data_IF_141704571738
#
_entry.id   IF_141704571738
#
_cell.length_a   1.000
_cell.length_b   1.000
_cell.length_c   1.000
_cell.angle_alpha   90.00
_cell.angle_beta   90.00
_cell.angle_gamma   90.00
#
_symmetry.space_group_name_H-M   'P 1'
#
loop_
_entity.id
_entity.type
_entity.pdbx_description
1 polymer ?
#
# COMPACT_ATOMS: atom_id res chain seq x y z
N UNK A 1 11.85 -29.53 12.72
CA UNK A 1 11.23 -28.04 12.90
C UNK A 1 12.64 -27.75 12.12
N UNK A 2 12.81 -26.81 11.04
CA UNK A 2 13.97 -26.21 10.92
C UNK A 2 13.29 -24.61 10.09
N UNK A 3 15.02 -24.20 10.03
CA UNK A 3 14.21 -22.85 9.32
C UNK A 3 14.10 -22.58 8.19
N UNK A 4 12.54 -22.15 8.07
CA UNK A 4 12.13 -21.56 6.64
C UNK A 4 12.01 -20.59 6.56
N UNK A 5 12.91 -20.06 5.55
CA UNK A 5 12.86 -18.62 5.19
C UNK A 5 12.07 -18.20 3.89
N UNK A 6 11.12 -17.86 3.82
CA UNK A 6 10.20 -17.22 2.87
C UNK A 6 10.70 -15.68 2.37
N UNK A 7 10.94 -16.03 1.19
CA UNK A 7 11.62 -15.01 0.38
C UNK A 7 10.43 -14.34 -0.40
N UNK A 8 10.05 -13.23 0.06
CA UNK A 8 8.90 -12.56 -0.75
C UNK A 8 9.41 -11.65 -1.61
N UNK A 9 9.08 -11.45 -2.85
CA UNK A 9 10.00 -11.29 -4.00
C UNK A 9 9.05 -9.78 -3.74
N UNK A 10 10.02 -8.67 -4.28
CA UNK A 10 9.88 -6.76 -4.27
C UNK A 10 8.54 -6.76 -5.11
N UNK A 11 7.96 -5.91 -4.74
CA UNK A 11 6.95 -5.65 -5.77
C UNK A 11 6.80 -5.40 -7.13
N UNK A 12 8.18 -4.31 -7.05
CA UNK A 12 8.47 -3.82 -7.90
C UNK A 12 9.50 -5.13 -9.38
N UNK A 13 9.11 -6.20 -8.94
CA UNK A 13 9.42 -6.73 -10.14
C UNK A 13 8.25 -7.87 -10.56
N UNK A 14 7.19 -7.59 -9.89
CA UNK A 14 6.08 -8.28 -10.29
C UNK A 14 5.04 -7.23 -11.46
N UNK A 15 4.31 -7.96 -12.21
CA UNK A 15 3.97 -7.28 -13.46
C UNK A 15 2.65 -5.98 -12.80
N UNK A 16 1.98 -6.61 -11.79
CA UNK A 16 0.80 -6.46 -11.13
C UNK A 16 1.09 -6.16 -10.08
N UNK A 17 0.68 -5.07 -9.23
CA UNK A 17 0.52 -5.16 -7.57
C UNK A 17 -0.38 -6.32 -7.19
N UNK A 18 0.15 -6.61 -5.90
CA UNK A 18 -0.72 -7.43 -4.69
C UNK A 18 -1.17 -6.01 -4.22
N UNK A 19 -2.54 -6.90 -3.56
CA UNK A 19 -3.52 -6.35 -2.70
C UNK A 19 -2.93 -5.84 -1.48
N UNK A 20 -2.32 -4.39 -1.06
CA UNK A 20 -1.96 -3.87 0.37
C UNK A 20 -2.31 -4.21 1.63
N UNK A 21 -1.93 -5.35 2.44
CA UNK A 21 -2.46 -5.63 3.34
C UNK A 21 -3.95 -6.13 3.09
N UNK A 22 -4.30 -6.87 2.14
CA UNK A 22 -5.57 -7.31 1.73
C UNK A 22 -6.63 -5.90 0.84
N UNK A 23 -6.28 -5.11 0.75
CA UNK A 23 -7.40 -3.92 0.43
C UNK A 23 -6.99 -2.84 1.55
N UNK A 24 -7.11 -1.86 0.94
CA UNK A 24 -7.58 -0.94 2.44
C UNK A 24 -8.84 -0.13 2.96
N UNK A 25 -8.28 -0.44 3.87
CA UNK A 25 -9.72 -0.93 4.57
C UNK A 25 -10.56 -2.10 4.56
N UNK A 26 -10.09 -3.25 4.08
CA UNK A 26 -10.61 -4.56 4.02
C UNK A 26 -10.53 -5.39 4.86
N UNK A 27 -9.06 -5.18 5.57
CA UNK A 27 -9.16 -6.58 6.24
C UNK A 27 -8.51 -6.31 7.54
N UNK A 28 -7.56 -5.19 7.79
CA UNK A 28 -6.50 -4.67 8.69
C UNK A 28 -6.80 -3.46 9.43
N UNK A 29 -6.67 -3.34 10.55
CA UNK A 29 -6.76 -1.91 11.73
C UNK A 29 -5.06 -2.28 12.06
N UNK A 30 -4.23 -1.18 12.19
CA UNK A 30 -3.18 -0.63 12.73
C UNK A 30 -3.60 0.63 13.95
N UNK A 31 -3.79 0.45 15.31
CA UNK A 31 -3.49 1.03 16.12
C UNK A 31 -2.23 1.52 17.04
N UNK A 32 -1.97 2.67 17.10
CA UNK A 32 -0.93 3.38 17.14
C UNK A 32 -0.90 3.31 19.28
N UNK A 33 0.68 3.41 19.88
CA UNK A 33 0.17 3.44 21.06
C UNK A 33 -0.52 4.81 21.68
N UNK A 34 -0.49 5.96 20.73
CA UNK A 34 -1.39 7.20 21.10
C UNK A 34 -2.92 6.88 20.97
N UNK A 35 -3.56 5.82 20.28
CA UNK A 35 -4.52 5.44 20.03
C UNK A 35 -5.33 5.98 18.65
N UNK A 36 -4.16 6.11 17.66
CA UNK A 36 -4.88 6.63 16.28
C UNK A 36 -5.15 5.29 15.74
N UNK A 37 -6.21 5.04 14.83
CA UNK A 37 -6.61 3.92 13.98
C UNK A 37 -6.05 4.24 13.10
N UNK A 38 -5.69 3.45 11.93
CA UNK A 38 -5.07 3.44 10.68
C UNK A 38 -5.43 2.22 9.81
N UNK A 39 -5.88 2.50 8.83
CA UNK A 39 -5.81 1.31 7.75
C UNK A 39 -4.82 0.65 7.05
N UNK A 40 -3.53 1.17 6.87
CA UNK A 40 -2.10 0.82 6.63
C UNK A 40 -0.95 1.29 7.87
N UNK A 41 0.18 0.74 8.03
CA UNK A 41 1.09 1.17 8.63
C UNK A 41 1.48 2.63 8.43
N UNK A 42 1.53 2.79 6.80
CA UNK A 42 2.06 4.18 6.07
C UNK A 42 0.97 5.33 5.96
N UNK A 43 -0.41 5.18 6.73
CA UNK A 43 -1.20 5.77 6.11
C UNK A 43 -1.17 7.29 6.54
N UNK A 44 -0.30 7.53 7.19
CA UNK A 44 -0.33 8.79 7.93
C UNK A 44 0.59 9.69 7.06
N UNK A 45 1.33 9.47 6.22
CA UNK A 45 2.07 10.12 4.90
C UNK A 45 0.69 10.80 3.84
N UNK A 46 -0.24 10.23 4.01
CA UNK A 46 -1.47 11.05 3.41
C UNK A 46 -1.92 12.52 3.52
N UNK A 47 -1.24 13.57 3.24
CA UNK A 47 -1.80 14.49 3.29
C UNK A 47 -3.07 15.01 3.79
N UNK A 48 -3.78 15.93 4.83
CA UNK A 48 -4.73 16.67 4.51
C UNK A 48 -5.85 15.34 5.27
N UNK A 49 -5.46 14.68 5.87
CA UNK A 49 -6.76 13.80 6.22
C UNK A 49 -6.47 14.07 7.60
N UNK A 50 -8.02 13.34 8.32
CA UNK A 50 -7.97 13.35 9.98
C UNK A 50 -7.74 11.78 10.36
N UNK A 51 -6.94 11.45 11.83
CA UNK A 51 -6.81 10.06 11.93
C UNK A 51 -7.60 10.13 12.89
N UNK A 52 -8.91 9.25 13.16
CA UNK A 52 -9.17 9.14 14.06
C UNK A 52 -8.78 8.37 15.51
N UNK A 53 -9.28 8.49 16.60
CA UNK A 53 -8.42 7.68 17.84
C UNK A 53 -9.47 7.19 18.43
N UNK A 54 -9.42 5.95 18.95
CA UNK A 54 -10.14 5.12 19.87
C UNK A 54 -10.29 5.43 21.22
N UNK A 55 -10.04 6.75 21.89
CA UNK A 55 -10.20 7.23 23.04
C UNK A 55 -11.86 8.23 22.72
N UNK A 56 -11.60 8.46 21.89
CA UNK A 56 -12.86 9.92 21.63
C UNK A 56 -14.23 8.63 20.13
N UNK A 57 -13.77 8.11 19.48
CA UNK A 57 -14.67 7.32 18.83
C UNK A 57 -14.32 5.71 18.72
N UNK A 58 -15.88 4.37 18.85
CA UNK A 58 -15.40 3.48 18.82
C UNK A 58 -15.04 2.90 17.72
N UNK A 59 -14.30 1.62 17.86
CA UNK A 59 -13.44 1.13 16.85
C UNK A 59 -14.60 0.56 15.42
N UNK A 60 -15.41 0.23 15.83
CA UNK A 60 -16.84 -0.15 15.05
C UNK A 60 -16.88 1.06 14.20
N UNK A 61 -17.10 2.55 14.90
CA UNK A 61 -17.29 2.97 13.99
C UNK A 61 -16.51 3.99 13.37
N UNK A 62 -14.83 3.77 13.77
CA UNK A 62 -13.72 4.30 12.87
C UNK A 62 -13.81 3.28 11.65
N UNK A 63 -14.51 2.28 11.74
CA UNK A 63 -14.11 1.03 10.95
C UNK A 63 -15.00 1.16 9.89
N UNK A 64 -16.12 1.31 10.30
CA UNK A 64 -17.39 1.52 9.10
C UNK A 64 -17.41 2.66 8.92
N UNK A 65 -17.16 4.15 9.38
CA UNK A 65 -17.73 4.99 8.86
C UNK A 65 -16.74 6.18 8.89
N UNK A 66 -15.41 5.77 9.20
CA UNK A 66 -14.95 6.79 9.11
C UNK A 66 -14.48 7.60 7.83
N UNK A 67 -14.10 8.49 7.87
CA UNK A 67 -13.58 9.27 6.01
C UNK A 67 -12.30 8.58 5.72
N UNK A 68 -11.63 8.10 7.03
CA UNK A 68 -9.98 7.61 6.35
C UNK A 68 -10.44 6.07 6.28
N UNK A 69 -10.76 5.44 6.53
CA UNK A 69 -11.21 3.99 6.14
C UNK A 69 -11.60 3.95 4.71
N UNK A 70 -13.01 4.56 4.49
CA UNK A 70 -13.79 4.15 3.46
C UNK A 70 -12.99 5.33 2.28
N UNK A 71 -11.94 5.77 2.34
CA UNK A 71 -11.94 7.24 1.62
C UNK A 71 -11.22 6.37 -0.11
N UNK A 72 -10.19 5.04 0.04
CA UNK A 72 -9.89 4.10 -0.97
C UNK A 72 -10.49 2.51 -0.56
N UNK A 73 -11.68 2.61 -0.02
CA UNK A 73 -12.30 1.25 0.11
C UNK A 73 -13.25 0.84 -0.80
N UNK A 74 -13.30 0.09 -1.19
CA UNK A 74 -14.27 -0.44 -2.76
C UNK A 74 -13.63 0.14 -3.90
N UNK A 75 -14.26 0.50 -5.24
CA UNK A 75 -13.88 0.50 -6.50
C UNK A 75 -14.51 1.87 -7.28
N UNK A 76 -15.18 2.46 -6.33
CA UNK A 76 -15.78 3.64 -6.68
C UNK A 76 -14.65 4.82 -6.82
N UNK A 77 -14.11 4.89 -5.89
CA UNK A 77 -12.64 6.00 -6.06
C UNK A 77 -11.80 5.82 -7.10
N UNK A 78 -11.42 4.94 -8.02
CA UNK A 78 -10.66 4.42 -8.26
C UNK A 78 -10.47 5.13 -10.13
N UNK A 79 -9.24 5.81 -10.56
CA UNK A 79 -9.04 6.42 -11.93
C UNK A 79 -9.27 5.60 -12.72
N UNK A 80 -8.88 5.58 -14.16
CA UNK A 80 -8.46 5.09 -14.99
C UNK A 80 -7.07 4.48 -15.01
N UNK A 81 -6.48 3.64 -14.97
CA UNK A 81 -7.31 2.48 -15.55
C UNK A 81 -7.85 1.68 -14.62
N UNK A 82 -7.66 1.65 -13.25
CA UNK A 82 -8.74 1.01 -12.28
C UNK A 82 -9.56 0.82 -12.65
N UNK A 83 -10.31 1.70 -12.58
CA UNK A 83 -11.81 1.67 -12.47
C UNK A 83 -13.03 0.50 -13.83
N UNK A 84 -11.89 0.54 -14.91
CA UNK A 84 -12.59 -0.57 -15.52
C UNK A 84 -12.05 -1.82 -15.88
N UNK A 85 -10.42 -1.99 -15.08
CA UNK A 85 -9.91 -3.01 -14.99
C UNK A 85 -10.81 -4.44 -14.08
N UNK A 86 -10.51 -5.79 -14.99
CA UNK A 86 -10.77 -6.77 -14.33
C UNK A 86 -10.22 -6.93 -13.06
N UNK A 87 -9.03 -6.54 -12.42
CA UNK A 87 -8.82 -6.81 -11.68
C UNK A 87 -8.79 -6.08 -10.50
N UNK A 88 -9.51 -5.25 -10.87
CA UNK A 88 -9.98 -3.74 -9.25
C UNK A 88 -10.40 -4.77 -8.42
N UNK A 89 -11.20 -5.36 -7.91
CA UNK A 89 -11.50 -6.07 -6.75
C UNK A 89 -10.47 -7.42 -6.24
N UNK A 90 -9.26 -7.64 -6.70
CA UNK A 90 -8.51 -8.54 -6.80
C UNK A 90 -7.14 -8.27 -6.08
N UNK A 91 -7.13 -6.51 -6.91
CA UNK A 91 -5.30 -6.31 -5.79
C UNK A 91 -5.76 -5.01 -5.39
N UNK A 92 -7.12 -4.12 -6.14
CA UNK A 92 -7.50 -2.95 -5.07
C UNK A 92 -6.92 -1.52 -5.48
N UNK A 93 -6.25 -1.33 -6.93
CA UNK A 93 -5.72 -0.84 -7.28
C UNK A 93 -3.66 -1.00 -6.84
N UNK A 94 -3.45 -1.68 -5.80
CA UNK A 94 -2.27 -1.84 -4.99
C UNK A 94 -1.98 -0.60 -4.25
N UNK A 95 -1.03 -0.49 -4.15
CA UNK A 95 -0.51 0.32 -2.41
C UNK A 95 -1.17 1.82 -2.60
N UNK A 96 -1.95 2.32 -1.57
CA UNK A 96 -2.37 3.80 -1.85
C UNK A 96 -0.76 4.93 -1.37
N UNK A 97 0.12 4.24 -0.15
CA UNK A 97 0.81 5.11 0.10
C UNK A 97 2.43 4.82 -0.93
N UNK A 98 2.51 3.89 -1.40
CA UNK A 98 3.19 3.77 -2.49
C UNK A 98 3.13 4.94 -3.70
N UNK A 99 1.65 5.05 -3.99
CA UNK A 99 1.32 5.94 -5.32
C UNK A 99 1.23 6.99 -4.90
N UNK A 100 1.14 7.32 -3.49
CA UNK A 100 1.69 9.10 -2.80
C UNK A 100 2.90 9.54 -3.22
N UNK A 101 3.80 8.53 -2.65
CA UNK A 101 5.53 8.29 -2.68
C UNK A 101 5.55 8.67 -4.08
N UNK A 102 5.01 8.13 -5.09
CA UNK A 102 6.09 7.90 -6.57
C UNK A 102 5.29 8.77 -7.06
N UNK A 103 4.28 9.37 -7.12
CA UNK A 103 3.43 10.03 -8.02
C UNK A 103 2.93 11.50 -7.74
N UNK A 104 2.66 11.73 -6.18
CA UNK A 104 2.42 12.36 -5.28
C UNK A 104 0.58 12.52 -5.27
N UNK A 105 0.33 11.04 -5.97
CA UNK A 105 -1.22 11.54 -4.93
C UNK A 105 -1.86 10.03 -5.15
N UNK A 106 -2.20 9.64 -3.94
CA UNK A 106 -2.07 8.45 -3.36
C UNK A 106 -3.60 7.69 -3.61
N UNK A 107 -4.21 8.52 -4.71
CA UNK A 107 -5.35 8.14 -5.80
C UNK A 107 -5.10 7.33 -6.64
N UNK A 108 -3.65 7.74 -7.64
CA UNK A 108 -3.27 7.10 -8.45
C UNK A 108 -2.83 5.49 -8.96
N UNK A 109 -3.43 5.28 -9.75
CA UNK A 109 -2.56 3.88 -9.87
C UNK A 109 -1.43 3.75 -9.46
N UNK A 110 -1.27 2.25 -8.45
CA UNK A 110 0.10 2.21 -7.98
C UNK A 110 1.37 1.69 -9.54
N UNK A 111 2.06 2.62 -9.49
CA UNK A 111 3.52 2.78 -10.42
C UNK A 111 4.13 1.54 -10.78
N UNK A 112 4.05 0.30 -9.76
CA UNK A 112 4.51 -1.08 -10.07
C UNK A 112 3.17 -1.67 -10.76
N UNK A 113 2.48 -1.22 -10.96
CA UNK A 113 1.53 -1.92 -12.12
C UNK A 113 1.79 -1.65 -13.35
N UNK A 114 2.09 -2.62 -14.75
CA UNK A 114 2.34 -2.15 -15.57
C UNK A 114 1.51 -1.05 -17.06
N UNK A 115 0.47 -1.43 -16.01
CA UNK A 115 -0.70 0.27 -16.77
C UNK A 115 -0.81 1.30 -16.85
N UNK A 116 0.29 1.61 -15.19
CA UNK A 116 0.26 2.66 -14.78
C UNK A 116 0.48 3.69 -15.75
N UNK A 117 0.38 4.85 -15.92
CA UNK A 117 0.78 5.99 -16.38
C UNK A 117 2.47 6.53 -16.22
N UNK A 118 2.40 5.89 -14.77
CA UNK A 118 3.65 6.10 -13.69
C UNK A 118 4.87 4.82 -13.72
N UNK A 119 4.24 4.28 -14.62
CA UNK A 119 5.14 2.79 -14.46
C UNK A 119 7.11 2.87 -14.92
N UNK A 120 7.28 4.06 -15.30
CA UNK A 120 8.33 4.65 -16.08
C UNK A 120 9.32 5.05 -14.70
N UNK A 121 8.52 5.05 -13.81
CA UNK A 121 9.39 5.71 -12.32
C UNK A 121 9.79 4.66 -11.63
N UNK A 122 9.41 3.57 -11.47
CA UNK A 122 9.64 2.11 -11.09
C UNK A 122 10.61 1.38 -11.96
N UNK A 123 10.77 1.05 -13.37
CA UNK A 123 11.63 1.03 -14.20
C UNK A 123 13.05 1.57 -13.99
N UNK A 124 12.84 3.50 -13.69
CA UNK A 124 13.99 3.68 -13.52
C UNK A 124 14.62 3.88 -12.03
N UNK A 125 14.05 3.54 -11.23
CA UNK A 125 14.83 3.53 -10.01
C UNK A 125 15.42 1.86 -9.51
N UNK A 126 14.74 0.65 -10.59
CA UNK A 126 14.55 -0.45 -10.88
C UNK A 126 16.37 -0.88 -11.76
N UNK A 127 16.68 0.03 -12.71
CA UNK A 127 17.73 0.38 -13.27
C UNK A 127 18.90 0.37 -12.92
N UNK A 128 18.72 1.63 -11.51
CA UNK A 128 19.86 2.69 -11.58
C UNK A 128 20.25 1.76 -9.63
N UNK A 129 20.13 0.23 -9.46
CA UNK A 129 20.98 -0.36 -8.05
C UNK A 129 22.33 -0.85 -8.79
N UNK A 130 22.96 -0.73 -8.00
CA UNK A 130 24.53 -1.27 -8.15
C UNK A 130 24.83 -2.04 -7.93
N UNK A 131 25.70 -2.98 -8.65
CA UNK A 131 25.89 -4.68 -8.16
C UNK A 131 25.92 -5.01 -7.07
N UNK A 132 24.67 -6.19 -6.14
CA UNK A 132 25.46 -6.30 -5.05
C UNK A 132 26.56 -6.77 -4.67
N UNK A 133 26.81 -6.07 -3.65
CA UNK A 133 28.14 -5.86 -2.98
C UNK A 133 28.43 -7.59 -2.39
N UNK A 134 29.24 -8.24 -2.18
CA UNK A 134 29.95 -9.53 -1.65
C UNK A 134 29.09 -9.28 -0.10
N UNK A 135 28.17 -10.57 0.22
CA UNK A 135 27.93 -10.23 1.59
C UNK A 135 28.66 -10.77 2.47
N UNK A 136 29.32 -9.99 3.12
CA UNK A 136 29.92 -10.50 4.55
C UNK A 136 29.21 -11.60 5.59
N UNK A 137 28.73 -12.43 5.98
CA UNK A 137 28.33 -12.98 7.04
C UNK A 137 28.91 -12.45 8.45
N UNK A 138 28.68 -12.28 9.12
CA UNK A 138 29.01 -12.36 10.76
C UNK A 138 29.07 -14.33 10.78
N UNK A 139 30.76 -14.28 11.19
CA UNK A 139 31.10 -15.58 11.85
C UNK A 139 30.84 -15.40 13.29
N UNK A 140 30.05 -16.30 13.87
CA UNK A 140 29.85 -16.16 15.28
C UNK A 140 31.44 -17.32 15.91
#
# INVERSE_FOLDING_TARGET
>A
GGLSIDYVTPDYHADRPKPCMGGWGQRFVNVTPSGRVLPCHAAEIIPDVSFPNVKDVTLSEIWNISPLFNMFRGTDWMPEPCRSCERKERDWGGCRCQALALTGNAANTDPVCSLSPFHDLVEQAATGVPEKPELLYRRF
#
